data_IF_690940324007
#
_entry.id   IF_690940324007
#
_cell.length_a   1.000
_cell.length_b   1.000
_cell.length_c   1.000
_cell.angle_alpha   90.00
_cell.angle_beta   90.00
_cell.angle_gamma   90.00
#
_symmetry.space_group_name_H-M   'P 1'
#
loop_
_entity.id
_entity.type
_entity.pdbx_description
1 polymer ?
#
# COMPACT_ATOMS: atom_id res chain seq x y z
N UNK A 1 11.12 -11.14 3.27
CA UNK A 1 12.58 -11.63 3.30
C UNK A 1 13.34 -11.44 2.29
N UNK A 2 14.34 -11.12 2.85
CA UNK A 2 15.38 -10.60 2.53
C UNK A 2 16.66 -11.61 1.54
N UNK A 3 16.54 -11.85 0.26
CA UNK A 3 17.50 -12.08 -0.45
C UNK A 3 19.01 -11.73 -0.86
N UNK A 4 20.07 -11.45 -0.79
CA UNK A 4 20.89 -11.15 -1.32
C UNK A 4 21.59 -12.04 -1.78
N UNK A 5 21.10 -12.38 -3.61
CA UNK A 5 21.82 -13.75 -4.37
C UNK A 5 22.59 -12.72 -5.09
N UNK A 6 23.78 -12.69 -5.66
CA UNK A 6 24.99 -12.44 -6.36
C UNK A 6 24.66 -13.16 -7.25
N UNK A 7 23.73 -12.91 -8.33
CA UNK A 7 23.60 -14.20 -9.84
C UNK A 7 25.20 -13.35 -10.82
N UNK A 8 26.35 -14.63 -10.53
CA UNK A 8 27.58 -14.02 -11.25
C UNK A 8 27.84 -14.83 -12.69
N UNK A 9 27.78 -14.07 -13.73
CA UNK A 9 28.66 -15.06 -15.28
C UNK A 9 29.46 -14.64 -15.46
N UNK A 10 30.27 -15.90 -16.29
CA UNK A 10 31.52 -15.56 -17.20
C UNK A 10 31.05 -15.05 -18.64
N UNK A 11 31.42 -14.16 -19.20
CA UNK A 11 31.47 -13.76 -20.24
C UNK A 11 30.03 -14.19 -21.39
N UNK A 12 29.55 -13.38 -21.89
CA UNK A 12 28.92 -13.50 -23.39
C UNK A 12 29.49 -13.62 -24.03
N UNK A 13 29.93 -14.65 -25.23
CA UNK A 13 30.55 -14.34 -26.58
C UNK A 13 29.52 -14.34 -27.87
N UNK A 14 29.62 -12.85 -28.17
CA UNK A 14 28.89 -12.64 -29.05
C UNK A 14 29.45 -11.40 -30.49
N UNK A 15 30.45 -11.89 -30.58
CA UNK A 15 31.45 -11.34 -31.63
C UNK A 15 31.86 -9.62 -30.49
N UNK A 16 33.27 -10.17 -30.61
CA UNK A 16 34.20 -8.61 -29.84
C UNK A 16 33.63 -8.53 -28.69
N UNK A 17 32.74 -8.38 -27.84
CA UNK A 17 32.92 -7.86 -26.24
C UNK A 17 32.33 -9.48 -25.08
N UNK A 18 33.41 -9.44 -24.16
CA UNK A 18 33.14 -10.27 -22.95
C UNK A 18 32.16 -8.71 -22.22
N UNK A 19 31.35 -9.69 -21.50
CA UNK A 19 30.75 -9.25 -20.31
C UNK A 19 30.79 -9.59 -19.36
N UNK A 20 30.90 -9.64 -17.66
CA UNK A 20 30.48 -9.82 -16.79
C UNK A 20 29.15 -9.02 -16.13
N UNK A 21 28.35 -9.95 -16.17
CA UNK A 21 27.18 -9.42 -15.40
C UNK A 21 26.76 -9.95 -14.25
N UNK A 22 26.69 -9.19 -13.48
CA UNK A 22 26.12 -9.22 -11.69
C UNK A 22 24.70 -8.99 -11.75
N UNK A 23 24.12 -9.41 -10.97
CA UNK A 23 22.68 -8.93 -10.63
C UNK A 23 22.29 -9.14 -9.52
N UNK A 24 22.14 -8.37 -8.85
CA UNK A 24 21.19 -8.61 -7.14
C UNK A 24 19.86 -7.96 -7.24
N UNK A 25 18.93 -8.75 -6.48
CA UNK A 25 17.24 -8.98 -6.61
C UNK A 25 17.20 -8.89 -5.39
N UNK A 26 16.25 -8.05 -4.50
CA UNK A 26 15.38 -8.65 -3.89
C UNK A 26 14.16 -8.29 -4.23
N UNK A 27 12.99 -9.10 -3.28
CA UNK A 27 11.69 -9.29 -3.72
C UNK A 27 11.23 -9.04 -2.46
N UNK A 28 9.74 -8.44 -2.32
CA UNK A 28 8.87 -8.79 -0.95
C UNK A 28 7.42 -8.31 -1.53
N UNK A 29 7.14 -7.76 -0.05
CA UNK A 29 6.01 -7.14 0.04
C UNK A 29 5.69 -6.34 2.05
N UNK A 30 5.30 -5.27 1.90
CA UNK A 30 4.68 -4.57 3.16
C UNK A 30 3.72 -4.67 3.55
N UNK A 31 3.42 -5.45 4.25
CA UNK A 31 2.27 -5.78 4.92
C UNK A 31 0.92 -5.61 4.23
N UNK A 32 1.13 -6.83 2.81
CA UNK A 32 0.36 -6.01 2.03
C UNK A 32 -0.56 -4.45 1.57
N UNK A 33 0.31 -4.33 1.30
CA UNK A 33 0.84 -2.57 1.20
C UNK A 33 0.81 -2.32 -0.56
N UNK A 34 1.97 -2.72 -0.67
CA UNK A 34 2.87 -2.68 -1.86
C UNK A 34 4.00 -4.28 -2.23
N UNK A 35 3.74 -4.25 -3.07
CA UNK A 35 4.82 -5.75 -3.06
C UNK A 35 6.01 -5.10 -3.86
N UNK A 36 7.56 -5.15 -3.99
CA UNK A 36 8.53 -4.78 -4.50
C UNK A 36 9.30 -5.35 -5.31
N UNK A 37 9.83 -4.62 -6.35
CA UNK A 37 11.59 -5.17 -6.50
C UNK A 37 12.42 -4.56 -6.12
N UNK A 38 13.74 -5.40 -5.81
CA UNK A 38 14.90 -4.13 -5.78
C UNK A 38 16.12 -4.36 -6.70
N UNK A 39 16.48 -4.21 -7.92
CA UNK A 39 17.23 -5.00 -8.94
C UNK A 39 18.42 -3.94 -8.81
N UNK A 40 19.21 -4.79 -8.63
CA UNK A 40 21.04 -3.83 -8.81
C UNK A 40 21.37 -4.87 -10.15
N UNK A 41 22.34 -4.49 -10.93
CA UNK A 41 22.73 -4.69 -12.02
C UNK A 41 23.98 -3.96 -12.26
N UNK A 42 25.39 -4.69 -12.23
CA UNK A 42 26.44 -4.58 -12.84
C UNK A 42 27.20 -5.18 -13.83
N UNK A 43 27.46 -4.59 -15.15
CA UNK A 43 27.73 -4.81 -16.20
C UNK A 43 29.26 -4.32 -15.95
N UNK A 44 30.30 -5.28 -16.61
CA UNK A 44 31.69 -4.40 -17.62
C UNK A 44 32.13 -4.72 -18.55
N UNK A 45 32.38 -4.00 -19.45
CA UNK A 45 32.57 -3.93 -20.71
C UNK A 45 34.03 -3.66 -20.95
N UNK A 46 34.54 -4.94 -21.71
CA UNK A 46 36.41 -4.82 -22.46
C UNK A 46 36.14 -4.21 -23.51
N UNK A 47 36.77 -3.28 -23.48
CA UNK A 47 37.03 -2.81 -25.03
C UNK A 47 38.24 -3.27 -25.38
N UNK A 48 38.18 -3.01 -27.11
CA UNK A 48 39.47 -3.51 -27.84
C UNK A 48 40.51 -3.01 -27.62
N UNK A 49 40.97 -1.83 -26.64
CA UNK A 49 41.99 -1.68 -25.80
C UNK A 49 42.47 -2.77 -24.65
N UNK A 50 41.34 -3.31 -24.20
CA UNK A 50 41.34 -4.34 -23.37
C UNK A 50 41.22 -3.42 -21.75
N UNK A 51 40.31 -2.06 -21.89
CA UNK A 51 40.57 -1.07 -20.77
C UNK A 51 38.73 -2.07 -20.89
N UNK A 52 38.67 -1.95 -19.08
CA UNK A 52 36.82 -2.36 -18.58
C UNK A 52 36.01 -0.98 -18.12
N UNK A 53 34.96 -0.99 -18.75
CA UNK A 53 34.46 0.24 -18.73
C UNK A 53 33.02 -0.85 -17.30
N UNK A 54 32.81 -0.23 -16.26
CA UNK A 54 31.90 -0.88 -15.80
C UNK A 54 30.34 0.34 -15.72
N UNK A 55 29.32 -0.62 -15.94
CA UNK A 55 27.96 0.36 -15.92
C UNK A 55 26.90 -0.81 -15.19
N UNK A 56 26.53 0.44 -13.86
CA UNK A 56 25.61 0.02 -12.82
C UNK A 56 24.44 0.56 -13.27
N UNK A 57 23.43 -0.43 -12.88
CA UNK A 57 22.01 0.07 -13.32
C UNK A 57 21.01 -0.29 -11.88
N UNK A 58 20.13 0.39 -11.27
CA UNK A 58 19.40 0.24 -9.99
C UNK A 58 17.87 0.52 -10.45
N UNK A 59 17.01 -0.39 -10.68
CA UNK A 59 15.80 -0.22 -10.38
C UNK A 59 15.21 -0.69 -9.33
N UNK A 60 14.53 0.42 -8.46
CA UNK A 60 13.06 0.02 -7.57
C UNK A 60 11.86 0.12 -8.21
N UNK A 61 11.62 -0.72 -8.26
CA UNK A 61 9.87 -1.22 -8.70
C UNK A 61 8.56 -1.50 -7.42
N UNK A 62 7.78 -1.06 -7.51
CA UNK A 62 6.43 -0.94 -6.12
C UNK A 62 5.20 -0.86 -7.22
N UNK A 63 4.65 -2.50 -6.68
CA UNK A 63 3.04 -3.07 -6.92
C UNK A 63 2.40 -2.96 -6.05
N UNK A 64 1.28 -1.70 -6.12
CA UNK A 64 0.41 -1.99 -5.29
C UNK A 64 -0.94 -2.98 -5.46
N UNK A 65 -0.93 -3.62 -6.48
CA UNK A 65 -1.78 -4.90 -6.63
C UNK A 65 -1.45 -6.12 -7.03
N UNK A 66 -1.65 -7.36 -6.12
CA UNK A 66 -1.31 -8.57 -6.77
C UNK A 66 -1.55 -8.84 -8.09
N UNK A 67 -2.25 -8.52 -8.71
CA UNK A 67 -2.48 -9.03 -10.14
C UNK A 67 -1.27 -8.69 -10.97
N UNK A 68 -0.38 -7.71 -10.72
CA UNK A 68 0.60 -7.42 -11.42
C UNK A 68 1.82 -8.26 -10.54
N UNK A 69 2.02 -8.99 -10.02
CA UNK A 69 3.02 -9.89 -9.25
C UNK A 69 2.46 -11.10 -10.29
N UNK A 70 1.12 -11.73 -10.00
CA UNK A 70 0.62 -12.54 -11.05
C UNK A 70 1.33 -12.62 -12.56
N UNK A 71 0.73 -11.46 -12.88
CA UNK A 71 1.31 -11.31 -14.38
C UNK A 71 3.12 -11.44 -14.71
N UNK A 72 3.76 -11.15 -13.95
CA UNK A 72 5.02 -11.54 -13.13
C UNK A 72 5.51 -13.18 -13.91
N UNK A 73 5.02 -13.39 -12.52
CA UNK A 73 4.89 -14.89 -12.21
C UNK A 73 4.20 -15.24 -13.65
N UNK A 74 3.03 -15.28 -14.21
CA UNK A 74 2.60 -16.09 -14.84
C UNK A 74 4.07 -15.80 -16.27
N UNK A 75 4.51 -14.82 -16.46
CA UNK A 75 5.65 -14.67 -17.84
C UNK A 75 6.58 -15.46 -17.25
N UNK A 76 7.28 -15.59 -16.10
CA UNK A 76 8.19 -16.50 -15.49
C UNK A 76 7.80 -17.88 -16.30
N UNK A 77 6.66 -18.65 -15.93
CA UNK A 77 5.92 -19.44 -15.98
C UNK A 77 5.85 -19.58 -17.01
N UNK A 78 5.66 -19.39 -18.28
CA UNK A 78 5.43 -19.04 -19.71
C UNK A 78 6.87 -19.48 -20.29
N UNK A 79 8.07 -19.03 -19.57
CA UNK A 79 9.13 -19.21 -20.27
C UNK A 79 9.99 -20.56 -19.90
N UNK A 80 9.94 -20.55 -18.55
CA UNK A 80 9.91 -22.25 -17.83
C UNK A 80 9.26 -23.56 -18.55
N UNK A 81 8.02 -23.52 -19.30
CA UNK A 81 7.46 -24.25 -19.42
C UNK A 81 7.56 -24.44 -21.09
N UNK A 82 8.48 -23.29 -21.85
CA UNK A 82 8.96 -23.60 -22.68
C UNK A 82 10.76 -24.11 -22.88
N UNK A 83 10.79 -24.16 -21.79
CA UNK A 83 12.63 -24.78 -21.31
C UNK A 83 13.24 -24.05 -22.60
N UNK A 84 14.51 -24.16 -22.62
CA UNK A 84 15.47 -23.40 -23.50
C UNK A 84 15.21 -23.35 -24.83
N UNK A 85 13.88 -23.29 -25.45
CA UNK A 85 13.53 -22.60 -26.58
C UNK A 85 13.52 -21.27 -26.47
N UNK A 86 14.04 -20.59 -27.42
CA UNK A 86 14.59 -18.82 -27.67
C UNK A 86 13.07 -18.40 -27.95
N UNK A 87 12.30 -18.33 -26.78
CA UNK A 87 10.41 -18.01 -26.90
C UNK A 87 10.44 -17.03 -26.14
N UNK A 88 10.37 -15.54 -26.40
CA UNK A 88 9.90 -14.38 -25.87
C UNK A 88 8.89 -14.44 -25.34
N UNK A 89 8.35 -14.29 -23.68
CA UNK A 89 7.71 -13.95 -22.74
C UNK A 89 7.74 -12.12 -22.23
N UNK A 90 6.43 -11.72 -22.35
CA UNK A 90 6.33 -10.71 -22.18
C UNK A 90 4.90 -9.55 -21.75
N UNK A 91 4.86 -9.25 -20.34
CA UNK A 91 3.79 -8.69 -20.03
C UNK A 91 4.18 -6.79 -19.85
N UNK A 92 3.35 -6.06 -19.77
CA UNK A 92 3.25 -4.57 -18.95
C UNK A 92 2.42 -4.12 -18.37
N UNK A 93 3.09 -3.71 -17.09
CA UNK A 93 2.62 -3.24 -15.93
C UNK A 93 2.56 -1.44 -15.65
N UNK A 94 1.49 -1.38 -15.15
CA UNK A 94 1.87 -0.04 -13.89
C UNK A 94 2.14 0.06 -13.02
N UNK A 95 3.74 0.67 -12.83
CA UNK A 95 4.19 0.49 -11.33
C UNK A 95 4.56 1.78 -11.25
N UNK A 96 5.13 2.13 -9.75
CA UNK A 96 5.82 3.40 -8.99
C UNK A 96 7.08 2.80 -9.30
N UNK A 97 8.04 3.77 -8.64
CA UNK A 97 9.50 3.81 -8.56
C UNK A 97 10.42 4.42 -9.09
N UNK A 98 12.10 4.05 -8.70
CA UNK A 98 13.11 4.73 -9.17
C UNK A 98 13.97 4.05 -10.12
N UNK A 99 14.38 4.58 -11.43
CA UNK A 99 15.69 4.07 -12.04
C UNK A 99 16.50 5.04 -11.99
N UNK A 100 17.77 4.56 -11.65
CA UNK A 100 18.73 5.04 -11.72
C UNK A 100 20.05 4.02 -12.78
N UNK A 101 20.63 4.82 -13.50
CA UNK A 101 21.13 4.55 -14.89
C UNK A 101 22.48 4.86 -14.57
N UNK A 102 23.62 4.59 -15.17
CA UNK A 102 25.53 4.48 -15.50
C UNK A 102 25.66 6.23 -14.91
N UNK A 103 24.89 7.39 -15.74
CA UNK A 103 25.21 8.68 -16.19
C UNK A 103 24.11 9.35 -15.86
N UNK A 104 23.00 8.97 -15.08
CA UNK A 104 21.86 9.84 -15.40
C UNK A 104 21.28 9.94 -13.47
N UNK A 105 20.87 11.27 -13.24
CA UNK A 105 19.94 11.15 -12.13
C UNK A 105 19.17 10.31 -11.72
N UNK A 106 18.19 10.04 -10.43
CA UNK A 106 17.07 8.77 -10.45
C UNK A 106 15.72 9.58 -11.16
N UNK A 107 15.44 8.61 -12.05
CA UNK A 107 14.45 9.07 -12.49
C UNK A 107 13.02 8.26 -12.51
N UNK A 108 12.06 8.83 -12.05
CA UNK A 108 10.80 7.69 -11.63
C UNK A 108 9.86 7.27 -12.84
N UNK A 109 9.89 6.11 -12.67
CA UNK A 109 9.39 4.79 -13.09
C UNK A 109 7.73 4.95 -13.11
N UNK A 110 6.71 4.96 -13.85
CA UNK A 110 5.37 4.63 -14.06
C UNK A 110 4.74 3.38 -14.67
N UNK A 111 5.73 2.92 -15.36
CA UNK A 111 5.41 1.32 -16.11
C UNK A 111 6.82 0.70 -16.37
N UNK A 112 6.92 -0.62 -15.97
CA UNK A 112 7.51 -1.57 -16.48
C UNK A 112 7.17 -2.63 -17.38
N UNK A 113 7.92 -2.98 -18.62
CA UNK A 113 7.82 -4.15 -19.41
C UNK A 113 8.46 -4.90 -18.39
N UNK A 114 8.09 -6.34 -18.04
CA UNK A 114 8.84 -7.37 -18.19
C UNK A 114 8.94 -8.14 -19.47
N UNK A 115 10.03 -8.74 -19.86
CA UNK A 115 10.73 -9.36 -20.90
C UNK A 115 11.70 -10.33 -20.95
N UNK A 116 10.97 -12.22 -21.04
CA UNK A 116 12.04 -12.94 -20.55
C UNK A 116 12.53 -13.54 -22.05
N UNK A 117 13.16 -13.22 -22.77
CA UNK A 117 13.40 -13.72 -23.73
C UNK A 117 15.32 -14.17 -23.95
N UNK A 118 15.66 -15.42 -24.89
CA UNK A 118 16.98 -15.58 -25.07
C UNK A 118 17.26 -16.26 -23.68
N UNK A 119 18.24 -15.65 -23.28
CA UNK A 119 18.95 -15.85 -21.74
C UNK A 119 18.32 -15.08 -20.48
N UNK A 120 18.14 -13.78 -20.84
CA UNK A 120 17.83 -12.70 -19.89
C UNK A 120 16.34 -12.60 -19.54
N UNK A 121 15.80 -11.93 -18.42
CA UNK A 121 14.69 -11.44 -17.48
C UNK A 121 14.73 -9.65 -17.48
N UNK A 122 14.42 -9.03 -18.26
CA UNK A 122 14.49 -7.59 -18.33
C UNK A 122 13.26 -6.92 -18.10
N UNK A 123 13.46 -5.97 -17.30
CA UNK A 123 12.53 -4.73 -16.93
C UNK A 123 13.44 -3.74 -17.72
N UNK A 124 12.17 -3.09 -18.57
CA UNK A 124 12.05 -1.93 -18.97
C UNK A 124 11.42 -1.25 -18.15
N UNK A 125 12.17 0.33 -18.19
CA UNK A 125 11.45 1.40 -17.41
C UNK A 125 10.52 2.04 -18.20
N UNK A 126 9.75 2.79 -17.93
CA UNK A 126 8.91 3.76 -18.54
C UNK A 126 8.76 4.97 -18.02
N UNK A 127 8.78 6.58 -18.38
CA UNK A 127 8.22 7.36 -17.34
C UNK A 127 6.83 7.37 -17.61
N UNK A 128 5.78 8.87 -17.09
CA UNK A 128 4.44 8.82 -17.16
C UNK A 128 4.43 9.20 -18.19
N UNK A 129 4.82 9.66 -19.36
CA UNK A 129 4.99 10.02 -21.06
C UNK A 129 5.37 8.82 -21.58
N UNK A 130 5.56 7.15 -21.12
CA UNK A 130 5.84 5.97 -21.90
C UNK A 130 7.12 6.04 -22.65
N UNK A 131 7.87 7.01 -22.46
CA UNK A 131 9.43 6.68 -23.32
C UNK A 131 10.41 5.99 -22.28
N UNK A 132 11.27 5.05 -22.95
CA UNK A 132 12.03 4.41 -22.43
C UNK A 132 13.28 5.15 -21.61
N UNK A 133 12.81 5.26 -20.08
CA UNK A 133 14.03 5.59 -19.35
C UNK A 133 15.12 4.42 -19.27
N UNK A 134 15.28 3.21 -18.97
CA UNK A 134 16.00 2.40 -18.19
C UNK A 134 15.67 1.19 -18.74
N UNK A 135 16.64 -0.03 -18.27
CA UNK A 135 16.43 -1.13 -18.05
C UNK A 135 18.01 -1.78 -17.17
N UNK A 136 16.51 -2.85 -15.91
CA UNK A 136 17.40 -3.53 -15.14
C UNK A 136 17.24 -5.12 -16.16
N UNK A 137 18.26 -5.99 -16.07
CA UNK A 137 18.34 -7.30 -16.31
C UNK A 137 18.85 -8.23 -15.35
N UNK A 138 18.36 -9.31 -15.58
CA UNK A 138 18.64 -10.61 -14.45
C UNK A 138 18.87 -11.67 -15.41
N UNK A 139 20.74 -12.49 -15.84
CA UNK A 139 20.91 -14.04 -16.41
C UNK A 139 19.56 -14.98 -15.90
N UNK A 140 19.08 -15.80 -17.04
CA UNK A 140 18.39 -16.69 -16.34
C UNK A 140 19.19 -18.17 -16.13
N UNK A 141 20.53 -18.09 -16.59
CA UNK A 141 22.11 -19.45 -16.36
C UNK A 141 22.28 -18.88 -15.84
N UNK A 142 22.76 -19.80 -14.92
CA UNK A 142 24.01 -19.90 -14.20
C UNK A 142 25.28 -20.52 -14.53
N UNK A 143 25.41 -21.20 -15.88
CA UNK A 143 26.25 -21.91 -16.72
C UNK A 143 26.09 -21.76 -17.92
N UNK A 144 27.29 -21.01 -18.66
CA UNK A 144 27.26 -21.01 -20.31
C UNK A 144 28.71 -21.79 -20.56
N UNK A 145 28.62 -23.19 -21.64
CA UNK A 145 29.59 -23.71 -21.77
C UNK A 145 29.90 -23.83 -23.51
N UNK A 146 30.92 -23.55 -24.38
CA UNK A 146 31.27 -24.03 -25.58
C UNK A 146 30.55 -23.42 -26.22
N UNK A 147 29.55 -21.61 -25.94
CA UNK A 147 29.02 -20.96 -26.42
C UNK A 147 27.31 -20.64 -26.53
N UNK A 148 26.85 -22.12 -25.33
CA UNK A 148 25.53 -22.12 -24.99
C UNK A 148 25.29 -22.34 -23.63
N UNK A 149 24.19 -21.89 -23.42
CA UNK A 149 23.20 -21.75 -22.07
C UNK A 149 23.33 -23.95 -21.76
N UNK A 150 23.86 -23.89 -20.73
CA UNK A 150 23.58 -25.64 -20.18
C UNK A 150 22.34 -25.53 -19.32
N UNK A 151 21.81 -24.12 -18.43
CA UNK A 151 20.59 -24.21 -17.73
C UNK A 151 19.92 -23.32 -17.78
N UNK A 152 18.64 -23.28 -16.68
CA UNK A 152 17.95 -21.99 -16.23
C UNK A 152 17.42 -21.63 -14.91
N UNK A 153 18.69 -22.50 -14.40
CA UNK A 153 19.04 -21.95 -12.84
C UNK A 153 18.46 -20.88 -11.94
N UNK A 154 18.84 -19.53 -12.54
CA UNK A 154 18.16 -18.55 -12.12
C UNK A 154 16.94 -18.13 -12.42
N UNK A 155 16.48 -18.50 -13.92
CA UNK A 155 14.79 -18.50 -13.62
C UNK A 155 13.96 -19.20 -13.02
N UNK A 156 14.39 -20.20 -12.61
CA UNK A 156 13.73 -21.37 -12.23
C UNK A 156 13.59 -20.79 -10.55
N UNK A 157 14.85 -20.31 -9.91
CA UNK A 157 14.87 -19.29 -8.66
C UNK A 157 14.19 -17.82 -8.78
N UNK A 158 14.48 -17.29 -9.65
CA UNK A 158 13.43 -16.23 -9.80
C UNK A 158 11.50 -16.32 -9.77
N UNK A 159 11.50 -17.30 -10.68
CA UNK A 159 10.21 -17.62 -10.19
C UNK A 159 9.60 -18.43 -9.33
N UNK A 160 10.39 -18.99 -8.30
CA UNK A 160 10.27 -19.32 -6.97
C UNK A 160 10.02 -18.28 -5.92
N UNK A 161 11.06 -17.56 -6.21
CA UNK A 161 10.85 -16.28 -5.13
C UNK A 161 9.51 -15.54 -5.33
N UNK A 162 9.08 -15.22 -7.01
CA UNK A 162 8.18 -14.35 -7.28
C UNK A 162 6.54 -14.99 -6.53
N UNK A 163 6.55 -16.25 -7.06
CA UNK A 163 5.81 -17.44 -6.53
C UNK A 163 5.38 -17.15 -4.79
N UNK A 164 6.90 -17.31 -4.06
CA UNK A 164 6.45 -17.69 -2.96
C UNK A 164 5.81 -16.23 -1.92
N UNK A 165 6.41 -14.80 -2.45
CA UNK A 165 6.16 -13.84 -2.47
C UNK A 165 4.15 -13.52 -2.66
N UNK A 166 3.89 -13.57 -4.02
CA UNK A 166 2.87 -13.25 -4.59
C UNK A 166 1.71 -13.86 -3.36
N UNK A 167 1.72 -15.65 -3.20
CA UNK A 167 1.27 -16.30 -2.47
C UNK A 167 0.96 -15.76 -1.13
N UNK A 168 1.94 -14.95 -0.45
CA UNK A 168 1.75 -14.15 0.44
C UNK A 168 1.87 -12.55 0.55
N UNK A 169 1.42 -12.37 -0.82
CA UNK A 169 1.05 -11.29 -0.60
C UNK A 169 -0.48 -10.88 -1.17
N UNK A 170 -1.21 -12.13 -1.79
CA UNK A 170 -2.48 -12.21 -2.29
C UNK A 170 -3.23 -12.53 -0.74
N UNK A 171 -2.17 -13.34 -0.07
CA UNK A 171 -3.27 -14.08 1.24
C UNK A 171 -3.34 -12.77 2.03
N UNK A 172 -2.15 -11.51 2.20
CA UNK A 172 -2.63 -10.23 2.47
C UNK A 172 -3.69 -9.43 2.18
N UNK A 173 -3.87 -9.12 0.71
CA UNK A 173 -5.16 -8.66 -0.39
C UNK A 173 -6.40 -9.90 -0.26
N UNK A 174 -6.51 -10.57 1.01
CA UNK A 174 -7.54 -11.70 0.69
C UNK A 174 -8.84 -11.21 1.22
N UNK A 175 -10.31 -10.68 0.83
CA UNK A 175 -11.14 -10.25 0.96
C UNK A 175 -11.28 -10.65 2.34
N UNK A 176 -11.53 -12.38 2.69
CA UNK A 176 -11.90 -12.91 3.62
C UNK A 176 -10.95 -12.62 4.97
N UNK A 177 -9.67 -12.46 4.69
CA UNK A 177 -9.13 -11.88 5.76
C UNK A 177 -8.92 -10.67 6.22
N UNK A 178 -9.22 -9.67 5.39
CA UNK A 178 -9.55 -8.45 5.69
C UNK A 178 -10.88 -8.32 6.25
N UNK A 179 -11.84 -8.50 5.96
CA UNK A 179 -12.90 -8.66 6.47
C UNK A 179 -12.62 -9.12 7.97
N UNK A 180 -12.39 -10.47 8.42
CA UNK A 180 -11.89 -10.73 9.89
C UNK A 180 -11.18 -9.92 10.39
N UNK A 181 -10.27 -9.35 9.86
CA UNK A 181 -9.62 -8.11 10.76
C UNK A 181 -10.41 -6.67 10.86
N UNK A 182 -11.51 -6.53 10.11
CA UNK A 182 -12.51 -5.51 10.08
C UNK A 182 -13.35 -5.32 11.43
N UNK A 183 -13.78 -6.80 10.99
CA UNK A 183 -15.15 -6.86 12.11
C UNK A 183 -14.53 -6.95 13.31
N UNK A 184 -13.34 -7.04 13.74
CA UNK A 184 -12.60 -7.22 15.36
C UNK A 184 -12.75 -5.76 15.62
N UNK A 185 -11.69 -5.46 14.89
CA UNK A 185 -11.42 -4.10 14.46
C UNK A 185 -12.64 -2.90 14.50
N UNK A 186 -13.84 -2.81 14.04
CA UNK A 186 -14.97 -2.11 14.40
C UNK A 186 -15.70 -2.36 15.61
N UNK A 187 -15.68 -3.87 16.21
CA UNK A 187 -16.00 -3.93 17.41
C UNK A 187 -14.80 -2.68 19.02
N UNK A 188 -13.98 -3.00 18.30
CA UNK A 188 -12.68 -1.71 19.13
C UNK A 188 -13.65 -0.62 18.74
N UNK A 189 -13.27 0.19 17.80
CA UNK A 189 -13.73 1.32 18.09
C UNK A 189 -15.80 1.43 18.73
N UNK A 190 -16.04 0.66 18.14
CA UNK A 190 -17.86 0.57 19.18
C UNK A 190 -17.59 0.68 20.69
N UNK A 191 -16.38 -0.12 21.20
CA UNK A 191 -16.33 -0.48 22.72
C UNK A 191 -15.64 0.89 23.18
N UNK A 192 -14.64 1.63 22.43
CA UNK A 192 -14.22 3.05 22.41
C UNK A 192 -15.40 3.78 23.04
N UNK A 193 -16.04 4.25 21.96
CA UNK A 193 -16.78 5.33 21.50
C UNK A 193 -18.41 4.90 23.11
N UNK A 194 -18.72 3.90 23.01
CA UNK A 194 -19.77 3.01 23.24
C UNK A 194 -19.04 3.48 24.82
N UNK A 195 -17.97 3.38 25.71
CA UNK A 195 -16.93 3.65 27.29
C UNK A 195 -16.77 5.03 27.22
N UNK A 196 -16.67 6.27 25.76
CA UNK A 196 -16.25 7.54 26.14
C UNK A 196 -16.95 8.76 27.13
N UNK A 197 -18.14 8.27 27.45
CA UNK A 197 -18.67 9.07 28.18
C UNK A 197 -18.69 8.81 29.49
N UNK A 198 -18.20 7.61 30.37
CA UNK A 198 -18.03 6.86 31.35
C UNK A 198 -16.19 7.27 31.07
N UNK A 199 -15.34 7.90 30.53
CA UNK A 199 -14.38 7.98 31.16
C UNK A 199 -14.13 9.34 30.68
N UNK A 200 -14.80 10.25 30.14
CA UNK A 200 -15.26 11.82 30.11
C UNK A 200 -15.47 12.43 31.50
N UNK A 201 -16.39 11.36 31.60
CA UNK A 201 -17.43 11.74 33.23
C UNK A 201 -15.92 11.39 34.39
N UNK A 202 -15.33 10.35 34.25
CA UNK A 202 -14.16 10.03 34.85
C UNK A 202 -13.03 11.07 35.31
N UNK A 203 -12.40 11.54 33.71
CA UNK A 203 -11.25 12.43 34.17
C UNK A 203 -11.87 14.01 34.23
N UNK A 204 -13.38 14.35 34.98
CA UNK A 204 -14.13 15.73 35.34
C UNK A 204 -13.78 15.44 36.98
N UNK A 205 -13.98 14.10 37.13
CA UNK A 205 -14.17 14.21 38.99
C UNK A 205 -12.46 14.04 39.55
N UNK A 206 -12.10 15.28 39.77
CA UNK A 206 -11.03 15.09 39.52
C UNK A 206 -10.34 15.65 41.27
N UNK A 207 -11.71 14.97 42.05
CA UNK A 207 -11.41 14.82 43.60
C UNK A 207 -11.27 16.12 44.67
N UNK A 208 -11.77 17.38 44.01
CA UNK A 208 -11.38 18.49 44.17
C UNK A 208 -9.88 19.40 44.19
N UNK A 209 -8.82 18.54 43.48
CA UNK A 209 -7.52 18.76 43.60
C UNK A 209 -6.49 19.77 42.28
N UNK A 210 -7.41 19.56 41.07
CA UNK A 210 -6.65 19.89 40.37
C UNK A 210 -8.38 20.76 39.16
N UNK A 211 -7.48 21.26 37.94
CA UNK A 211 -8.17 21.44 36.92
C UNK A 211 -8.69 20.46 36.13
N UNK A 212 -10.21 20.29 36.28
CA UNK A 212 -10.94 19.03 35.25
C UNK A 212 -10.73 19.00 33.84
N UNK A 213 -10.89 18.28 33.12
CA UNK A 213 -10.88 17.77 31.53
C UNK A 213 -12.11 18.60 31.22
N UNK A 214 -12.66 19.48 30.83
CA UNK A 214 -13.88 19.42 30.50
C UNK A 214 -13.89 19.22 29.00
N UNK A 215 -15.04 18.94 28.64
CA UNK A 215 -15.41 19.13 26.61
C UNK A 215 -16.12 19.88 26.67
N UNK A 216 -15.52 21.06 25.93
CA UNK A 216 -16.44 21.85 25.40
C UNK A 216 -17.44 22.00 23.80
N UNK A 217 -16.23 21.63 23.10
CA UNK A 217 -16.10 21.54 21.48
C UNK A 217 -15.68 20.19 20.66
N UNK A 218 -16.21 19.96 19.70
CA UNK A 218 -15.55 18.63 19.37
C UNK A 218 -14.28 18.48 19.05
N UNK A 219 -13.15 19.53 19.22
CA UNK A 219 -11.81 19.36 18.66
C UNK A 219 -11.31 18.88 20.67
N UNK A 220 -12.19 18.85 21.63
CA UNK A 220 -12.21 18.34 22.91
C UNK A 220 -12.30 16.83 22.80
N UNK A 221 -13.41 16.11 22.14
CA UNK A 221 -14.30 15.32 21.94
C UNK A 221 -13.03 14.09 20.98
N UNK A 222 -12.46 14.98 19.92
CA UNK A 222 -11.34 14.35 19.03
C UNK A 222 -10.41 14.22 19.56
N UNK A 223 -9.27 14.97 20.65
CA UNK A 223 -8.41 14.73 21.01
C UNK A 223 -8.30 13.94 22.19
N UNK A 224 -9.63 13.19 22.90
CA UNK A 224 -9.75 12.23 23.80
C UNK A 224 -10.18 10.68 23.01
N UNK A 225 -10.97 11.37 21.87
CA UNK A 225 -11.13 9.84 21.34
C UNK A 225 -9.50 9.48 20.54
N UNK A 226 -9.18 10.56 20.15
CA UNK A 226 -7.62 9.74 19.24
C UNK A 226 -6.66 9.47 20.18
N UNK A 227 -6.95 9.70 21.64
CA UNK A 227 -5.81 9.13 22.78
C UNK A 227 -6.36 7.23 22.97
N UNK A 228 -7.60 7.37 22.61
CA UNK A 228 -7.99 6.30 22.73
C UNK A 228 -7.79 5.31 22.02
N UNK A 229 -8.19 5.73 20.68
CA UNK A 229 -7.70 4.85 19.54
C UNK A 229 -5.84 4.06 19.38
N UNK A 230 -5.23 5.57 19.86
CA UNK A 230 -3.71 4.84 19.71
C UNK A 230 -3.46 3.78 21.13
N UNK A 231 -4.64 3.32 21.80
CA UNK A 231 -4.17 2.58 22.72
C UNK A 231 -4.66 1.12 21.80
N UNK A 232 -5.72 1.28 21.06
CA UNK A 232 -6.17 0.13 20.25
C UNK A 232 -5.03 -0.13 18.85
N UNK A 233 -4.91 1.11 18.39
CA UNK A 233 -4.49 1.02 16.88
C UNK A 233 -3.17 1.70 16.97
N UNK A 234 -2.24 0.95 16.31
CA UNK A 234 -1.00 1.35 15.98
C UNK A 234 -0.82 2.60 15.01
N UNK A 235 -1.42 2.21 13.98
CA UNK A 235 -1.43 3.37 12.85
C UNK A 235 -2.97 3.96 12.71
N UNK A 236 -2.57 5.27 13.05
CA UNK A 236 -3.62 6.34 13.09
C UNK A 236 -3.26 7.73 12.65
N UNK A 237 -3.96 8.23 11.52
CA UNK A 237 -3.47 8.91 11.16
C UNK A 237 -5.30 10.23 11.72
N UNK A 238 -4.56 11.73 11.87
CA UNK A 238 -5.87 12.63 11.83
C UNK A 238 -5.56 13.67 10.90
N UNK A 239 -6.41 14.20 10.78
CA UNK A 239 -6.77 15.23 9.85
C UNK A 239 -5.96 15.22 8.15
N UNK A 240 -7.03 13.85 7.82
CA UNK A 240 -6.65 13.58 6.75
C UNK A 240 -7.07 14.72 5.73
N UNK A 241 -6.65 15.57 4.96
CA UNK A 241 -7.14 16.21 3.65
C UNK A 241 -7.11 14.88 2.70
N UNK A 242 -8.64 14.87 2.09
CA UNK A 242 -9.02 14.39 0.87
C UNK A 242 -9.13 15.01 -0.61
N UNK A 243 -9.07 14.52 -1.65
CA UNK A 243 -9.35 14.83 -3.04
C UNK A 243 -10.37 16.47 -2.84
N UNK A 244 -10.04 17.09 -3.82
CA UNK A 244 -10.90 18.30 -3.80
C UNK A 244 -12.14 18.33 -4.19
N UNK A 245 -13.43 18.30 -3.71
CA UNK A 245 -14.87 18.12 -3.96
C UNK A 245 -15.09 19.30 -4.01
N UNK A 246 -16.10 19.54 -4.95
CA UNK A 246 -16.93 21.43 -5.14
C UNK A 246 -16.47 22.52 -4.86
N UNK A 247 -14.98 22.15 -4.89
CA UNK A 247 -14.07 23.44 -4.17
C UNK A 247 -13.80 23.68 -2.91
N UNK A 248 -14.14 22.75 -2.26
CA UNK A 248 -13.15 22.25 -0.99
C UNK A 248 -12.12 21.33 -0.60
N UNK A 249 -11.27 21.16 0.05
CA UNK A 249 -11.11 19.86 0.67
C UNK A 249 -11.67 19.77 1.81
N UNK A 250 -12.80 18.64 2.18
CA UNK A 250 -13.23 17.86 3.55
C UNK A 250 -12.14 17.07 4.06
N UNK A 251 -12.15 17.34 5.33
CA UNK A 251 -11.29 16.95 6.04
C UNK A 251 -11.92 15.89 7.21
N UNK A 252 -11.14 14.42 6.95
CA UNK A 252 -11.65 13.52 8.24
C UNK A 252 -10.41 13.06 9.30
N UNK A 253 -11.50 12.96 10.39
CA UNK A 253 -10.84 13.37 11.55
C UNK A 253 -9.87 12.36 11.54
N UNK A 254 -10.21 11.04 11.01
CA UNK A 254 -9.38 9.82 11.67
C UNK A 254 -9.33 8.99 10.72
N UNK A 255 -8.53 8.40 10.06
CA UNK A 255 -8.08 6.90 9.66
C UNK A 255 -7.49 5.81 10.21
N UNK A 256 -8.12 5.13 10.51
CA UNK A 256 -7.26 3.89 10.69
C UNK A 256 -6.86 2.74 9.60
N UNK A 257 -5.30 3.38 9.04
CA UNK A 257 -5.05 2.33 7.63
C UNK A 257 -5.33 1.58 7.80
N UNK A 258 -5.38 0.24 8.73
CA UNK A 258 -5.46 -0.93 8.09
C UNK A 258 -6.44 -1.46 9.56
N UNK A 259 -7.08 -1.95 9.17
CA UNK A 259 -8.78 -2.10 7.67
C UNK A 259 -8.86 -1.10 7.48
N UNK A 260 -8.65 0.31 6.94
CA UNK A 260 -9.10 1.29 6.39
C UNK A 260 -10.21 1.73 6.90
N UNK A 261 -10.56 2.09 8.11
CA UNK A 261 -11.65 2.48 8.83
C UNK A 261 -11.99 3.81 9.11
N UNK A 262 -12.91 4.80 8.19
CA UNK A 262 -12.69 6.30 8.72
C UNK A 262 -13.35 6.79 9.73
N UNK A 263 -13.24 7.46 10.97
CA UNK A 263 -13.81 8.13 12.29
C UNK A 263 -14.06 9.26 11.96
N UNK A 264 -15.35 9.79 11.55
CA UNK A 264 -15.74 11.10 11.88
C UNK A 264 -16.23 11.55 13.20
N UNK A 265 -16.16 12.36 13.87
CA UNK A 265 -16.76 12.89 15.12
C UNK A 265 -17.46 14.09 15.05
N UNK A 266 -18.71 14.07 15.99
CA UNK A 266 -19.35 14.97 16.14
C UNK A 266 -19.48 15.24 17.78
N UNK A 267 -19.65 16.70 18.15
CA UNK A 267 -20.04 17.15 19.34
C UNK A 267 -21.57 17.61 19.20
N UNK A 268 -22.72 17.05 19.76
CA UNK A 268 -24.33 17.26 19.63
C UNK A 268 -24.76 18.22 21.24
N UNK A 269 -24.38 19.13 20.90
CA UNK A 269 -24.95 20.08 21.97
C UNK A 269 -26.04 21.45 21.63
N UNK A 270 -26.85 22.08 22.60
CA UNK A 270 -28.00 22.99 22.49
C UNK A 270 -27.18 23.90 21.24
N UNK A 271 -26.22 24.30 20.93
CA UNK A 271 -26.17 25.35 19.39
C UNK A 271 -25.62 24.20 18.36
N UNK A 272 -25.30 23.22 18.54
CA UNK A 272 -25.50 22.19 17.19
C UNK A 272 -25.90 21.08 17.48
N UNK A 273 -27.15 21.11 17.14
CA UNK A 273 -28.29 20.23 17.61
C UNK A 273 -28.23 19.02 16.52
N UNK A 274 -29.22 18.36 16.29
CA UNK A 274 -29.80 17.02 15.53
C UNK A 274 -29.91 17.44 13.78
N UNK A 275 -30.69 18.50 13.48
CA UNK A 275 -30.29 18.60 11.81
C UNK A 275 -28.93 19.32 12.06
N UNK A 276 -28.33 20.17 12.57
CA UNK A 276 -27.08 20.75 12.17
C UNK A 276 -26.01 19.66 11.81
N UNK A 277 -25.91 18.47 12.82
CA UNK A 277 -25.01 17.28 12.46
C UNK A 277 -25.78 16.54 11.37
N UNK A 278 -27.14 16.49 11.12
CA UNK A 278 -27.36 15.82 10.06
C UNK A 278 -27.32 16.53 8.83
N UNK A 279 -27.35 17.74 8.54
CA UNK A 279 -26.30 18.44 7.64
C UNK A 279 -25.29 18.42 7.12
N UNK A 280 -24.41 17.77 7.89
CA UNK A 280 -22.75 18.05 8.10
C UNK A 280 -22.73 16.95 7.60
N UNK A 281 -23.08 15.36 7.77
CA UNK A 281 -23.15 14.04 7.71
C UNK A 281 -23.26 13.74 6.48
N UNK A 282 -24.78 14.36 6.07
CA UNK A 282 -25.21 14.31 4.49
C UNK A 282 -24.05 15.19 3.38
N UNK A 283 -23.34 16.22 4.02
CA UNK A 283 -22.29 16.84 3.06
C UNK A 283 -21.17 15.91 2.95
N UNK A 284 -20.57 15.16 4.21
CA UNK A 284 -19.29 14.58 4.25
C UNK A 284 -19.60 12.85 3.43
N UNK A 285 -21.19 12.52 3.69
CA UNK A 285 -21.60 11.52 3.13
C UNK A 285 -20.95 11.16 1.47
N UNK A 286 -21.73 12.40 0.94
CA UNK A 286 -21.44 12.47 -0.92
C UNK A 286 -20.01 13.17 -1.22
N UNK A 287 -19.02 13.02 -0.20
CA UNK A 287 -17.54 13.16 -0.20
C UNK A 287 -16.86 11.79 0.18
N UNK A 288 -17.31 11.47 1.02
CA UNK A 288 -17.14 9.76 1.32
C UNK A 288 -16.86 8.64 0.11
N UNK A 289 -18.19 8.60 -0.61
CA UNK A 289 -18.82 7.78 -1.71
C UNK A 289 -17.60 7.53 -3.09
N UNK A 290 -16.91 9.11 -2.54
CA UNK A 290 -15.54 8.85 -3.64
C UNK A 290 -14.57 8.50 -3.40
N UNK A 291 -14.32 8.38 -1.90
CA UNK A 291 -13.06 7.87 -1.24
C UNK A 291 -12.85 6.37 -1.42
N UNK A 292 -11.77 5.57 -1.51
CA UNK A 292 -11.73 4.08 -1.50
C UNK A 292 -11.91 3.92 0.34
N UNK A 293 -12.58 3.56 0.62
CA UNK A 293 -12.97 3.41 2.17
C UNK A 293 -13.73 1.92 2.20
N UNK A 294 -13.13 0.83 3.77
CA UNK A 294 -13.95 0.39 3.77
C UNK A 294 -15.73 0.47 4.69
N UNK A 295 -15.23 1.06 5.76
CA UNK A 295 -16.04 1.49 6.62
C UNK A 295 -16.27 2.72 7.24
N UNK A 296 -16.98 3.95 7.09
CA UNK A 296 -17.16 4.91 7.95
C UNK A 296 -18.02 4.73 9.27
N UNK A 297 -16.97 5.44 10.21
CA UNK A 297 -17.80 5.13 11.47
C UNK A 297 -17.90 6.92 12.36
N UNK A 298 -19.09 7.21 11.79
CA UNK A 298 -19.26 8.83 12.42
C UNK A 298 -19.67 8.67 13.88
N UNK A 299 -19.10 9.20 14.86
CA UNK A 299 -18.76 8.67 16.38
C UNK A 299 -19.82 10.60 16.67
N UNK A 300 -20.52 10.12 17.39
CA UNK A 300 -21.47 11.14 17.99
C UNK A 300 -21.63 11.52 19.51
N UNK A 301 -20.65 12.48 20.42
CA UNK A 301 -21.00 12.62 21.71
C UNK A 301 -21.92 13.17 22.08
N UNK A 302 -23.04 13.23 22.04
CA UNK A 302 -24.08 13.86 23.17
C UNK A 302 -24.57 13.76 24.43
N UNK A 303 -23.29 14.73 25.08
CA UNK A 303 -23.49 14.31 26.89
C UNK A 303 -24.87 15.20 27.43
N UNK A 304 -25.62 15.97 26.78
CA UNK A 304 -26.59 16.93 27.34
C UNK A 304 -27.54 16.47 26.63
N UNK A 305 -28.04 15.19 26.00
CA UNK A 305 -29.41 14.72 25.77
C UNK A 305 -30.43 15.55 24.41
N UNK A 306 -29.09 16.70 23.35
CA UNK A 306 -30.01 16.99 22.55
C UNK A 306 -30.91 16.49 21.51
N UNK A 307 -30.11 15.44 21.14
CA UNK A 307 -30.84 14.33 20.17
C UNK A 307 -31.85 13.09 20.57
N UNK A 308 -33.08 13.48 20.56
CA UNK A 308 -34.20 13.13 21.21
C UNK A 308 -34.66 11.76 20.88
N UNK A 309 -34.42 11.04 19.84
CA UNK A 309 -34.27 9.63 19.14
C UNK A 309 -32.87 9.08 18.91
N UNK A 310 -32.24 8.97 19.02
CA UNK A 310 -30.61 8.66 18.54
C UNK A 310 -31.00 7.42 17.72
N UNK A 311 -32.01 6.31 18.17
CA UNK A 311 -32.17 5.25 17.12
C UNK A 311 -32.98 5.56 15.77
N UNK A 312 -33.68 6.74 15.75
CA UNK A 312 -34.08 6.77 14.72
C UNK A 312 -33.17 7.55 13.58
N UNK A 313 -32.53 8.46 14.65
CA UNK A 313 -31.16 9.39 14.06
C UNK A 313 -30.02 8.23 13.70
N UNK A 314 -29.56 7.12 13.94
CA UNK A 314 -29.09 6.29 13.06
C UNK A 314 -29.46 5.64 11.95
N UNK A 315 -30.82 5.38 12.44
CA UNK A 315 -31.21 5.15 11.13
C UNK A 315 -31.52 5.72 9.73
N UNK A 316 -31.89 6.87 10.23
CA UNK A 316 -31.56 7.52 8.73
C UNK A 316 -30.27 8.16 8.47
N UNK A 317 -29.10 7.62 8.56
CA UNK A 317 -27.67 8.27 8.27
C UNK A 317 -27.32 7.00 7.78
N UNK A 318 -27.43 5.52 8.98
CA UNK A 318 -26.69 4.48 8.82
C UNK A 318 -26.91 3.63 7.70
N UNK A 319 -25.87 2.97 6.31
CA UNK A 319 -26.13 2.37 5.34
C UNK A 319 -25.33 1.45 5.03
N UNK A 320 -25.52 0.24 4.33
CA UNK A 320 -24.98 -0.95 3.90
C UNK A 320 -23.97 -0.48 2.81
N UNK A 321 -23.78 0.42 1.83
CA UNK A 321 -23.14 0.44 0.61
C UNK A 321 -22.79 1.71 0.25
N UNK A 322 -21.50 3.24 0.75
CA UNK A 322 -20.35 2.44 1.17
C UNK A 322 -21.19 2.23 2.99
N UNK A 323 -20.20 1.32 3.78
CA UNK A 323 -21.11 0.87 5.19
C UNK A 323 -20.49 2.47 6.01
N UNK A 324 -21.90 2.20 6.65
CA UNK A 324 -21.64 3.60 7.59
C UNK A 324 -22.33 3.19 9.09
N UNK A 325 -21.66 3.22 9.59
CA UNK A 325 -21.68 2.63 11.09
C UNK A 325 -22.23 4.56 12.25
N UNK A 326 -23.34 4.37 12.87
CA UNK A 326 -23.61 5.87 13.71
C UNK A 326 -23.45 5.24 15.25
N UNK A 327 -22.59 5.63 15.63
CA UNK A 327 -22.65 5.45 17.13
C UNK A 327 -22.69 6.65 18.15
N UNK A 328 -23.67 6.63 18.76
CA UNK A 328 -24.03 7.97 19.79
C UNK A 328 -23.53 7.77 21.07
N UNK A 329 -23.31 8.62 21.74
CA UNK A 329 -22.71 8.54 23.35
C UNK A 329 -22.76 9.35 24.14
N UNK A 330 -23.51 9.50 25.48
CA UNK A 330 -24.03 8.05 25.77
C UNK A 330 -24.94 7.13 25.67
N UNK A 331 -25.12 6.00 25.27
CA UNK A 331 -25.65 4.91 24.74
C UNK A 331 -26.91 4.76 25.83
N UNK A 332 -28.05 5.21 25.22
CA UNK A 332 -29.53 5.94 25.89
C UNK A 332 -30.66 4.61 25.22
#
# INVERSE_FOLDING_TARGET
MKLEKILNRRSYAGGEFNFEDVAQVQIGHEEGKYGYFIIESKRSKTTLSGADIPWNNHAVVYLEEPDKFEQVNEILRRRLDSGLKIQASTGFMSAEGEYEGKDTDNTDISYVRIHVEGDVISLQCFDDSRNHIGAASIPIATAFEEGEYTDEENLEMFDTMVGEVLDSFVSAHNPETMENERVPAIGRVERICNRFHTAAKQLRDTHGKSDSFEIENEYDVQSLLHSFLKLEFDNIRAEIYTDSYAGTQPRIDFLIEEPNILVEVKHARSDHGTQDIKEELAIDKDHYRKQDHDELVCFIYDPEEVIDNPSGFKKDIEWEEPSVTVLVSPNR
#
